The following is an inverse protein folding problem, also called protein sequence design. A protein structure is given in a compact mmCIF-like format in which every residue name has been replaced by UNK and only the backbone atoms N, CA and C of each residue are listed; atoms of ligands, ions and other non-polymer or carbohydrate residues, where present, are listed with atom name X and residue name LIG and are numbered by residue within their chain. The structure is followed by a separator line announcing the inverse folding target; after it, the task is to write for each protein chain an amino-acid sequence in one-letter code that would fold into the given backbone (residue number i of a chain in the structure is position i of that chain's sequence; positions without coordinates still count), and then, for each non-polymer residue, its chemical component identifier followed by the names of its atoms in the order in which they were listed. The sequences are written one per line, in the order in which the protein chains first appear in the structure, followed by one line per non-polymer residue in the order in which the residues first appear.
data_IF_709651729497
#
_entry.id   IF_709651729497
#
_cell.length_a   1.000
_cell.length_b   1.000
_cell.length_c   1.000
_cell.angle_alpha   90.00
_cell.angle_beta   90.00
_cell.angle_gamma   90.00
#
_symmetry.space_group_name_H-M   'P 1'
#
loop_
_entity.id
_entity.type
_entity.pdbx_description
1 polymer ?
#
# COMPACT_ATOMS: atom_id res chain seq x y z
N UNK A 1 24.15 -15.33 -5.58
CA UNK A 1 23.70 -14.25 -6.42
C UNK A 1 22.50 -13.26 -6.21
N UNK A 2 21.40 -13.84 -5.10
CA UNK A 2 20.34 -13.17 -4.42
C UNK A 2 20.83 -12.01 -3.59
N UNK A 3 21.99 -12.93 -2.84
CA UNK A 3 22.01 -11.41 -1.37
C UNK A 3 22.66 -10.89 -1.97
N UNK A 4 23.29 -10.38 -3.13
CA UNK A 4 24.58 -9.59 -3.44
C UNK A 4 23.49 -8.59 -3.95
N UNK A 5 22.38 -8.76 -4.77
CA UNK A 5 21.35 -7.46 -5.54
C UNK A 5 20.64 -7.57 -4.16
N UNK A 6 20.49 -7.82 -3.12
CA UNK A 6 19.56 -6.92 -1.72
C UNK A 6 20.65 -6.01 -1.09
N UNK A 7 21.88 -6.44 -1.27
CA UNK A 7 22.99 -5.55 -0.50
C UNK A 7 23.02 -4.54 -1.80
N UNK A 8 22.93 -4.48 -2.94
CA UNK A 8 22.84 -3.13 -4.07
C UNK A 8 21.96 -2.75 -3.78
N UNK A 9 20.82 -3.38 -3.54
CA UNK A 9 19.23 -2.54 -3.91
C UNK A 9 19.40 -1.64 -2.52
N UNK A 10 19.88 -2.18 -1.18
CA UNK A 10 20.50 -1.70 -0.24
C UNK A 10 21.12 -0.23 -0.21
N UNK A 11 22.38 -0.47 -0.76
CA UNK A 11 22.95 0.62 -0.86
C UNK A 11 22.69 1.86 -1.57
N UNK A 12 21.96 1.30 -3.09
CA UNK A 12 21.39 2.43 -3.76
C UNK A 12 20.40 3.01 -3.18
N UNK A 13 19.63 2.46 -2.15
CA UNK A 13 18.31 3.15 -1.21
C UNK A 13 19.24 4.07 -0.08
N UNK A 14 20.25 3.46 0.53
CA UNK A 14 21.27 4.64 1.75
C UNK A 14 21.53 5.46 1.18
N UNK A 15 22.32 5.58 -0.35
CA UNK A 15 22.84 6.21 -1.29
C UNK A 15 22.07 7.36 -1.37
N UNK A 16 20.85 7.52 -1.77
CA UNK A 16 20.00 8.12 -3.15
C UNK A 16 18.49 8.30 -2.58
N UNK A 17 18.00 7.21 -1.59
CA UNK A 17 16.85 7.85 -1.29
C UNK A 17 16.64 7.86 0.17
N UNK A 18 17.34 7.33 0.83
CA UNK A 18 17.50 7.56 2.20
C UNK A 18 17.19 8.92 2.57
N UNK A 19 17.58 10.23 2.46
CA UNK A 19 16.95 11.20 2.33
C UNK A 19 16.23 12.02 2.79
N UNK A 20 15.16 11.57 1.64
CA UNK A 20 14.10 11.44 1.39
C UNK A 20 12.74 10.50 1.37
N UNK A 21 13.31 9.71 2.28
CA UNK A 21 12.01 8.81 2.51
C UNK A 21 11.32 9.25 3.44
N UNK A 22 11.14 10.29 4.22
CA UNK A 22 10.23 10.47 5.04
C UNK A 22 9.05 10.77 4.69
N UNK A 23 9.22 11.72 3.23
CA UNK A 23 8.52 12.55 2.54
C UNK A 23 8.12 11.84 0.83
N UNK A 24 9.22 11.05 0.40
CA UNK A 24 8.71 10.35 -0.67
C UNK A 24 8.19 8.83 -0.97
N UNK A 25 8.47 8.62 0.36
CA UNK A 25 7.79 7.18 0.55
C UNK A 25 6.42 6.67 0.12
N UNK A 26 5.35 7.51 0.13
CA UNK A 26 4.28 7.74 0.00
C UNK A 26 3.52 8.30 -1.26
N UNK A 27 4.79 8.55 -1.97
CA UNK A 27 4.03 9.14 -2.97
C UNK A 27 4.24 7.60 -4.06
N UNK A 28 2.88 7.48 -4.67
CA UNK A 28 2.71 6.80 -5.73
C UNK A 28 3.86 6.30 -7.05
N UNK A 29 3.95 7.63 -7.59
CA UNK A 29 4.28 7.90 -8.67
C UNK A 29 5.80 7.80 -8.75
N UNK A 30 6.58 7.87 -8.02
CA UNK A 30 7.96 7.83 -7.67
C UNK A 30 8.45 6.35 -6.86
N UNK A 31 9.72 6.44 -7.02
CA UNK A 31 10.32 5.49 -6.62
C UNK A 31 11.32 5.51 -4.92
N UNK A 32 10.78 6.48 -3.79
CA UNK A 32 11.02 6.43 -2.63
C UNK A 32 11.22 5.82 -1.49
N UNK A 33 10.96 4.21 -2.23
CA UNK A 33 10.87 3.21 -1.30
C UNK A 33 12.22 2.38 -1.11
N UNK A 34 12.37 1.42 -0.27
CA UNK A 34 13.83 0.70 -0.54
C UNK A 34 13.57 -0.28 -1.47
N UNK A 35 12.42 -0.82 -2.09
CA UNK A 35 12.31 -2.07 -2.26
C UNK A 35 13.26 -3.48 -2.23
N UNK A 36 13.61 -3.35 -0.47
CA UNK A 36 13.58 -4.30 0.16
C UNK A 36 12.48 -5.59 0.47
N UNK A 37 11.85 -5.41 0.37
CA UNK A 37 10.73 -6.16 1.10
C UNK A 37 10.59 -7.98 0.61
N UNK A 38 11.09 -7.53 -0.89
CA UNK A 38 11.07 -9.31 -1.40
C UNK A 38 12.14 -9.80 -1.01
N UNK A 39 13.22 -8.98 -0.96
CA UNK A 39 14.72 -9.72 0.00
C UNK A 39 14.43 -9.93 1.24
N UNK A 40 14.05 -8.66 1.99
CA UNK A 40 13.60 -9.20 3.10
C UNK A 40 12.61 -10.54 3.59
N UNK A 41 11.21 -10.90 2.63
CA UNK A 41 10.26 -12.09 2.76
C UNK A 41 11.41 -13.55 2.50
N UNK A 42 12.25 -13.43 1.43
CA UNK A 42 12.94 -14.86 1.05
C UNK A 42 14.31 -14.91 2.31
N UNK A 43 14.51 -13.62 3.01
CA UNK A 43 15.65 -13.84 3.84
C UNK A 43 16.90 -13.53 3.27
N UNK A 44 16.90 -13.40 2.42
CA UNK A 44 18.12 -12.93 1.28
C UNK A 44 19.06 -11.16 1.92
N UNK A 45 18.51 -11.28 3.11
CA UNK A 45 19.47 -9.77 3.42
C UNK A 45 18.63 -9.93 4.82
N UNK A 46 19.44 -9.83 5.94
CA UNK A 46 19.01 -9.51 7.49
C UNK A 46 18.53 -8.15 7.38
N UNK A 47 17.44 -8.29 8.57
CA UNK A 47 16.70 -6.82 8.87
C UNK A 47 17.59 -6.10 9.93
N UNK A 48 18.55 -6.94 10.78
CA UNK A 48 19.55 -6.03 11.35
C UNK A 48 20.84 -5.60 10.75
N UNK A 49 21.18 -6.22 9.65
CA UNK A 49 22.49 -5.56 8.86
C UNK A 49 21.82 -4.44 8.39
N UNK A 50 20.39 -3.73 7.48
CA UNK A 50 20.06 -2.79 7.24
C UNK A 50 20.12 -1.83 8.19
N UNK A 51 19.68 -2.05 9.26
CA UNK A 51 19.05 -1.13 10.50
C UNK A 51 20.40 -0.69 11.11
N UNK A 52 21.76 -1.93 11.11
CA UNK A 52 22.77 -1.38 11.38
C UNK A 52 23.35 -0.30 10.19
N UNK A 53 23.37 -0.84 9.26
CA UNK A 53 24.01 0.24 8.01
C UNK A 53 23.05 1.69 7.74
N UNK A 54 21.50 1.74 8.22
CA UNK A 54 21.17 2.86 8.02
C UNK A 54 21.42 3.88 9.16
N UNK A 55 21.99 3.62 10.50
CA UNK A 55 22.57 4.14 11.09
C UNK A 55 24.19 4.58 11.30
N UNK A 56 24.80 4.08 10.28
CA UNK A 56 25.86 4.16 10.36
C UNK A 56 26.02 4.98 8.74
N UNK A 57 25.11 5.48 7.91
CA UNK A 57 24.88 6.50 7.26
C UNK A 57 25.16 7.49 7.50
N UNK A 58 26.23 7.93 7.10
CA UNK A 58 26.81 9.58 7.76
C UNK A 58 25.80 10.70 7.49
N UNK A 59 26.14 11.90 7.93
CA UNK A 59 25.18 13.08 8.73
C UNK A 59 24.40 13.05 10.01
N UNK A 60 23.92 14.02 10.11
CA UNK A 60 23.03 14.65 11.34
C UNK A 60 21.84 15.20 11.45
N UNK A 61 22.06 15.84 9.82
CA UNK A 61 21.18 16.69 9.58
C UNK A 61 19.60 16.60 10.01
N UNK A 62 18.40 17.51 10.27
CA UNK A 62 17.69 16.95 11.49
C UNK A 62 16.59 16.34 10.15
N UNK A 63 16.55 16.31 8.81
CA UNK A 63 15.78 15.52 7.90
C UNK A 63 15.99 14.56 7.63
N UNK A 64 17.60 14.03 7.73
CA UNK A 64 17.83 12.97 7.24
C UNK A 64 17.71 12.24 8.77
N UNK A 65 18.11 12.30 9.82
CA UNK A 65 17.43 11.87 11.10
C UNK A 65 16.17 11.52 10.99
N UNK A 66 14.90 12.61 10.37
CA UNK A 66 13.64 12.50 10.36
C UNK A 66 13.69 10.92 9.62
N UNK A 67 14.40 10.36 8.37
CA UNK A 67 14.31 9.98 7.20
C UNK A 67 14.48 8.43 7.93
N UNK A 68 15.75 8.78 8.44
CA UNK A 68 16.63 7.09 9.23
C UNK A 68 15.27 6.49 10.43
N UNK A 69 14.63 7.51 10.78
CA UNK A 69 13.75 7.23 12.02
C UNK A 69 12.92 6.72 11.45
N UNK A 70 12.00 7.57 10.39
CA UNK A 70 10.62 7.23 9.53
C UNK A 70 10.99 5.41 9.02
N UNK A 71 12.04 5.11 8.72
CA UNK A 71 12.73 4.26 8.08
C UNK A 71 12.78 2.83 8.71
N UNK A 72 13.23 3.11 10.07
CA UNK A 72 13.69 2.40 11.07
C UNK A 72 12.60 1.67 12.14
N UNK A 73 11.72 2.58 11.88
CA UNK A 73 10.17 2.41 12.46
C UNK A 73 9.23 1.47 11.63
N UNK A 74 9.00 1.74 10.70
CA UNK A 74 8.57 0.71 9.26
C UNK A 74 9.31 -0.98 9.18
N UNK A 75 10.87 -0.72 9.87
CA UNK A 75 11.62 -1.81 9.41
C UNK A 75 11.64 -2.67 10.48
N UNK A 76 11.79 -2.04 11.57
CA UNK A 76 11.64 -2.89 13.08
C UNK A 76 10.30 -2.94 13.77
N UNK A 77 9.72 -1.57 13.98
CA UNK A 77 8.79 -1.42 14.75
C UNK A 77 7.37 -2.31 14.27
N UNK A 78 7.30 -1.52 13.16
CA UNK A 78 5.54 -2.48 12.05
C UNK A 78 6.27 -3.58 11.29
N UNK A 79 7.07 -4.56 10.69
CA UNK A 79 7.16 -5.79 10.49
C UNK A 79 7.34 -6.27 11.89
N UNK A 80 8.17 -6.35 12.84
CA UNK A 80 8.05 -7.62 14.31
C UNK A 80 6.52 -7.04 14.82
N UNK A 81 5.81 -5.99 14.88
CA UNK A 81 4.61 -6.10 14.83
C UNK A 81 3.50 -7.07 14.58
N UNK A 82 4.16 -6.68 13.08
CA UNK A 82 3.30 -8.52 12.01
C UNK A 82 4.00 -9.47 12.71
N UNK A 83 5.01 -9.97 13.18
CA UNK A 83 5.47 -11.23 13.34
C UNK A 83 4.43 -11.71 14.79
N UNK A 84 4.77 -10.56 15.83
CA UNK A 84 4.13 -10.43 16.55
C UNK A 84 2.45 -10.94 16.31
N UNK A 85 1.51 -10.69 15.80
CA UNK A 85 0.52 -10.41 15.24
C UNK A 85 0.78 -11.93 14.78
N UNK A 86 0.84 -12.40 13.84
CA UNK A 86 0.91 -13.59 13.43
C UNK A 86 1.38 -14.63 14.53
N UNK A 87 2.22 -14.82 15.59
CA UNK A 87 2.65 -15.71 16.31
C UNK A 87 1.78 -16.16 17.36
N UNK A 88 1.21 -14.70 18.03
CA UNK A 88 0.09 -14.59 19.16
C UNK A 88 -1.17 -15.30 18.82
N UNK A 89 -1.46 -15.41 17.27
CA UNK A 89 -2.98 -14.96 17.04
C UNK A 89 -2.71 -16.55 15.77
N UNK A 90 -3.37 -17.76 15.97
CA UNK A 90 -3.02 -19.05 15.75
C UNK A 90 -4.12 -18.91 14.08
N UNK A 91 -5.26 -18.18 14.36
CA UNK A 91 -5.90 -17.75 13.20
C UNK A 91 -5.99 -16.49 12.21
N UNK A 92 -4.66 -15.98 12.24
CA UNK A 92 -4.43 -14.46 11.74
C UNK A 92 -5.06 -14.04 10.27
N UNK A 93 -5.63 -14.80 9.55
CA UNK A 93 -5.88 -15.25 8.38
C UNK A 93 -7.64 -15.77 8.00
N UNK A 94 -8.04 -15.62 8.87
CA UNK A 94 -9.31 -15.88 9.29
C UNK A 94 -10.07 -14.43 10.05
N UNK A 95 -11.21 -13.58 9.02
CA UNK A 95 -11.67 -12.23 9.60
C UNK A 95 -12.04 -12.26 10.65
N UNK A 96 -12.63 -12.67 11.60
CA UNK A 96 -12.89 -12.65 13.20
C UNK A 96 -12.16 -12.65 14.24
N UNK A 97 -11.53 -13.71 13.52
CA UNK A 97 -9.70 -13.64 14.40
C UNK A 97 -8.55 -13.12 14.41
N UNK A 98 -8.50 -12.29 13.22
CA UNK A 98 -7.40 -11.55 12.90
C UNK A 98 -8.07 -10.21 13.35
N UNK A 99 -9.35 -9.73 13.09
CA UNK A 99 -9.45 -8.72 13.58
C UNK A 99 -9.86 -8.00 15.07
N UNK A 100 -9.88 -6.54 15.50
CA UNK A 100 -10.47 -6.13 17.10
C UNK A 100 -11.70 -6.59 17.33
N UNK A 101 -12.46 -6.76 18.47
CA UNK A 101 -13.34 -6.83 18.21
C UNK A 101 -14.38 -5.56 17.69
N UNK A 102 -13.74 -4.42 18.09
CA UNK A 102 -14.86 -2.94 17.21
C UNK A 102 -14.95 -3.15 15.75
N UNK A 103 -14.19 -3.65 14.99
CA UNK A 103 -13.92 -4.03 13.30
C UNK A 103 -14.42 -5.04 13.39
N UNK A 104 -14.94 -5.54 13.75
CA UNK A 104 -15.26 -6.81 13.53
C UNK A 104 -17.02 -6.78 13.79
N UNK A 105 -17.27 -5.63 14.89
CA UNK A 105 -18.72 -5.09 14.81
C UNK A 105 -19.55 -3.96 14.26
N UNK A 106 -18.08 -3.76 13.82
CA UNK A 106 -19.19 -2.11 13.05
C UNK A 106 -18.90 -3.02 11.53
N UNK A 107 -17.71 -3.82 10.69
CA UNK A 107 -18.13 -4.15 9.53
C UNK A 107 -19.34 -5.18 9.23
N UNK A 108 -19.64 -5.97 10.61
CA UNK A 108 -21.11 -6.85 10.57
C UNK A 108 -21.99 -6.35 10.49
N UNK A 109 -22.03 -5.09 11.19
CA UNK A 109 -23.28 -4.03 11.69
C UNK A 109 -23.82 -3.47 10.02
N UNK A 110 -22.93 -2.96 9.24
CA UNK A 110 -22.31 -2.50 7.80
C UNK A 110 -23.04 -3.31 7.02
N UNK A 111 -23.07 -4.46 7.45
CA UNK A 111 -22.82 -5.57 6.22
C UNK A 111 -24.18 -5.85 5.67
N UNK A 112 -25.02 -5.35 5.80
CA UNK A 112 -26.55 -5.24 4.67
C UNK A 112 -26.66 -3.86 4.29
N UNK A 113 -25.65 -2.30 3.92
CA UNK A 113 -25.59 -1.41 3.80
C UNK A 113 -25.69 -1.78 1.91
N UNK A 114 -26.60 -0.94 1.19
CA UNK A 114 -26.06 -1.37 -0.27
C UNK A 114 -24.41 -0.49 -0.46
N UNK A 115 -24.09 -1.10 -1.26
CA UNK A 115 -22.62 -0.94 -1.96
C UNK A 115 -23.21 -0.40 -3.37
N UNK A 116 -22.22 0.73 -3.17
CA UNK A 116 -22.19 1.94 -4.70
C UNK A 116 -21.77 0.83 -5.74
N UNK A 117 -21.04 -0.11 -5.56
CA UNK A 117 -20.21 -0.87 -6.88
C UNK A 117 -20.31 -2.66 -5.94
N UNK A 118 -20.46 -3.27 -6.79
CA UNK A 118 -20.36 -4.84 -6.21
C UNK A 118 -19.39 -5.97 -7.39
N UNK A 119 -17.99 -6.21 -7.09
CA UNK A 119 -17.28 -7.27 -8.17
C UNK A 119 -16.96 -8.56 -7.79
N UNK A 120 -16.79 -9.03 -8.69
CA UNK A 120 -16.51 -10.62 -8.60
C UNK A 120 -15.09 -10.52 -8.13
N UNK A 121 -14.58 -11.55 -7.18
CA UNK A 121 -12.98 -11.64 -7.06
C UNK A 121 -12.55 -11.91 -8.73
N UNK A 122 -13.22 -12.35 -9.26
CA UNK A 122 -12.16 -12.57 -11.05
C UNK A 122 -12.38 -11.19 -11.50
N UNK A 123 -13.28 -10.39 -11.56
CA UNK A 123 -13.46 -8.93 -11.79
C UNK A 123 -12.39 -8.33 -11.35
N UNK A 124 -12.21 -7.98 -10.03
CA UNK A 124 -10.90 -7.71 -9.09
C UNK A 124 -9.35 -8.11 -9.24
N UNK A 125 -9.53 -9.73 -9.78
CA UNK A 125 -8.46 -10.15 -10.07
C UNK A 125 -7.45 -9.22 -11.29
N UNK A 126 -8.85 -9.33 -12.46
CA UNK A 126 -8.22 -8.50 -13.60
C UNK A 126 -8.50 -7.45 -13.73
N UNK A 127 -8.33 -7.09 -12.63
CA UNK A 127 -8.08 -5.02 -12.48
C UNK A 127 -9.66 -4.64 -13.19
N UNK A 128 -10.73 -4.85 -13.46
CA UNK A 128 -11.97 -4.79 -13.70
C UNK A 128 -13.16 -4.12 -13.37
N UNK A 129 -12.48 -3.28 -12.74
CA UNK A 129 -13.18 -1.98 -11.64
C UNK A 129 -13.55 -0.63 -12.97
N UNK A 130 -14.65 0.30 -12.02
CA UNK A 130 -14.57 1.53 -12.40
C UNK A 130 -13.46 2.60 -12.54
N UNK A 131 -12.70 2.45 -11.06
CA UNK A 131 -11.59 2.93 -10.52
C UNK A 131 -10.38 2.74 -11.03
N UNK A 132 -9.97 3.82 -12.26
CA UNK A 132 -8.66 3.83 -12.70
C UNK A 132 -7.66 3.77 -11.48
N UNK A 133 -7.50 4.55 -10.42
CA UNK A 133 -6.33 4.37 -9.41
C UNK A 133 -6.51 3.02 -8.84
N UNK A 134 -7.22 1.97 -8.37
CA UNK A 134 -7.41 0.96 -8.35
C UNK A 134 -6.85 -0.24 -9.15
N UNK A 135 -7.42 0.12 -10.27
CA UNK A 135 -6.88 -0.99 -11.44
C UNK A 135 -5.95 -0.97 -11.79
N UNK A 136 -4.65 0.42 -11.54
CA UNK A 136 -3.63 0.73 -11.73
C UNK A 136 -2.64 0.25 -10.40
N UNK A 137 -3.19 0.04 -8.79
CA UNK A 137 -2.93 -0.50 -8.20
C UNK A 137 -2.65 -2.19 -8.01
N UNK A 138 -4.24 -2.75 -8.94
CA UNK A 138 -4.02 -3.74 -9.02
C UNK A 138 -2.40 -4.67 -10.16
N UNK A 139 -3.10 -3.74 -11.48
CA UNK A 139 -1.85 -3.67 -12.51
C UNK A 139 -0.45 -3.97 -12.20
N UNK A 140 -0.57 -2.97 -11.22
CA UNK A 140 1.14 -2.82 -10.70
C UNK A 140 2.38 -4.18 -9.93
N UNK A 141 0.87 -4.50 -8.95
CA UNK A 141 1.53 -5.94 -8.59
C UNK A 141 1.53 -6.94 -9.85
N UNK A 142 0.31 -6.95 -10.32
CA UNK A 142 0.31 -8.21 -11.17
C UNK A 142 1.72 -8.05 -12.46
N UNK A 143 1.86 -6.94 -12.93
CA UNK A 143 2.97 -7.10 -13.98
C UNK A 143 4.95 -6.66 -12.98
N UNK A 144 4.79 -6.21 -11.24
CA UNK A 144 6.26 -6.16 -10.94
C UNK A 144 6.39 -7.24 -10.18
N UNK A 145 5.35 -8.05 -9.45
CA UNK A 145 5.27 -8.31 -8.39
C UNK A 145 5.51 -7.59 -7.15
N UNK A 146 5.04 -6.53 -6.81
CA UNK A 146 5.19 -5.24 -6.10
C UNK A 146 3.95 -4.07 -6.13
N UNK A 147 2.99 -3.96 -5.44
CA UNK A 147 2.49 -2.58 -5.28
C UNK A 147 3.01 -1.85 -4.12
N UNK A 148 2.54 -0.59 -5.08
CA UNK A 148 3.39 0.20 -4.23
C UNK A 148 2.60 0.43 -2.27
N UNK A 149 3.28 0.99 -1.61
CA UNK A 149 2.19 0.46 0.08
C UNK A 149 1.70 1.28 0.44
N UNK A 150 1.42 2.62 -0.35
CA UNK A 150 0.69 3.52 0.05
C UNK A 150 -0.75 2.96 -0.89
N UNK A 151 -0.57 2.52 -1.91
CA UNK A 151 -1.78 1.90 -2.64
C UNK A 151 -2.33 0.65 -2.27
N UNK A 152 -1.63 -0.02 -1.72
CA UNK A 152 -1.91 -1.10 -0.79
C UNK A 152 -2.96 -1.00 0.27
N UNK A 153 -3.04 0.48 0.77
CA UNK A 153 -4.08 0.09 1.62
C UNK A 153 -5.36 1.09 1.03
N UNK A 154 -5.10 1.82 -0.24
CA UNK A 154 -6.46 2.32 -0.88
C UNK A 154 -6.69 0.61 -1.60
N UNK A 155 -5.81 0.38 -1.99
CA UNK A 155 -6.57 -1.16 -2.84
C UNK A 155 -7.46 -1.65 -1.93
N UNK A 156 -6.88 -1.97 -0.96
CA UNK A 156 -7.59 -3.18 0.36
C UNK A 156 -9.07 -2.12 0.97
N UNK A 157 -9.07 -0.94 1.47
CA UNK A 157 -9.83 -0.31 1.46
C UNK A 157 -11.43 -0.50 0.48
N UNK A 158 -10.32 -0.52 -0.67
CA UNK A 158 -11.94 -0.48 -2.04
C UNK A 158 -12.30 -1.83 -2.13
N UNK A 159 -11.55 -3.07 -1.91
CA UNK A 159 -12.03 -3.90 -1.98
C UNK A 159 -13.12 -4.21 -0.77
N UNK A 160 -12.95 -3.62 0.39
CA UNK A 160 -14.64 -3.82 1.84
C UNK A 160 -15.47 -2.90 0.72
N UNK A 161 -15.40 -1.82 0.01
CA UNK A 161 -15.95 -1.04 -0.66
C UNK A 161 -16.94 -1.75 -1.39
N UNK A 162 -16.43 -2.79 -2.35
CA UNK A 162 -17.39 -2.83 -3.28
C UNK A 162 -17.03 -4.48 -3.37
N UNK A 163 -17.17 -5.29 -2.20
CA UNK A 163 -17.39 -6.77 -1.93
C UNK A 163 -18.51 -6.72 -1.37
N UNK A 164 -19.47 -8.28 -1.46
CA UNK A 164 -20.73 -8.36 -0.85
C UNK A 164 -20.86 -8.34 1.05
N UNK A 165 -19.65 -8.66 1.30
CA UNK A 165 -19.28 -9.29 2.73
C UNK A 165 -18.03 -8.85 3.09
N UNK A 166 -17.80 -8.34 4.39
CA UNK A 166 -16.84 -8.13 4.87
C UNK A 166 -15.70 -9.39 5.49
N UNK A 167 -16.11 -10.40 5.28
CA UNK A 167 -15.55 -11.99 5.27
C UNK A 167 -14.94 -12.56 3.87
N UNK A 168 -15.72 -12.02 2.84
CA UNK A 168 -15.76 -11.86 0.97
C UNK A 168 -14.50 -11.36 1.26
N UNK A 169 -14.46 -9.81 1.41
CA UNK A 169 -13.49 -8.79 1.11
C UNK A 169 -11.88 -9.30 1.57
N UNK A 170 -11.83 -9.21 2.96
CA UNK A 170 -10.60 -10.14 3.65
C UNK A 170 -10.38 -11.15 2.96
N UNK A 171 -11.40 -12.45 2.29
CA UNK A 171 -10.41 -13.29 1.44
C UNK A 171 -10.06 -13.04 0.56
N UNK A 172 -10.68 -12.27 -0.43
CA UNK A 172 -10.37 -11.79 -1.60
C UNK A 172 -9.05 -10.92 -1.14
N UNK A 173 -8.43 -10.40 -0.65
CA UNK A 173 -7.66 -9.34 -0.22
C UNK A 173 -6.51 -9.86 0.07
N UNK A 174 -6.61 -11.06 0.87
CA UNK A 174 -5.33 -12.18 1.23
C UNK A 174 -5.16 -12.53 -0.24
N UNK A 175 -6.01 -13.39 -0.84
CA UNK A 175 -5.99 -14.30 -2.04
C UNK A 175 -5.38 -13.74 -3.10
N UNK A 176 -5.24 -12.54 -3.25
CA UNK A 176 -5.32 -11.68 -4.33
C UNK A 176 -3.33 -10.95 -3.85
N UNK A 177 -3.29 -10.68 -2.78
CA UNK A 177 -2.12 -10.23 -2.69
C UNK A 177 -1.19 -11.75 -2.89
N UNK A 178 -1.21 -12.48 -1.81
CA UNK A 178 -0.59 -13.76 -2.02
C UNK A 178 0.05 -14.42 -3.20
N UNK A 179 -1.41 -13.96 -4.49
CA UNK A 179 -0.66 -14.70 -5.50
C UNK A 179 -0.14 -13.25 -6.61
N UNK A 180 0.44 -12.37 -5.89
CA UNK A 180 0.81 -11.31 -6.90
C UNK A 180 2.08 -10.82 -6.36
N UNK A 181 2.05 -10.04 -4.84
CA UNK A 181 3.50 -9.87 -4.41
C UNK A 181 4.34 -11.12 -3.71
N UNK A 182 5.37 -10.68 -4.69
CA UNK A 182 6.93 -11.54 -4.46
C UNK A 182 6.88 -11.45 -2.83
N UNK A 183 6.67 -10.25 -1.77
CA UNK A 183 6.25 -10.02 -0.21
C UNK A 183 5.40 -10.48 0.06
N UNK A 184 4.03 -11.61 -0.35
CA UNK A 184 3.37 -11.81 0.26
C UNK A 184 3.15 -13.36 0.93
N UNK A 185 2.41 -13.85 1.38
CA UNK A 185 2.56 -15.17 2.67
C UNK A 185 3.60 -14.72 3.21
N UNK A 186 3.71 -13.59 3.89
CA UNK A 186 4.33 -13.00 4.77
C UNK A 186 3.01 -12.25 6.35
N UNK A 187 4.10 -12.74 7.12
CA UNK A 187 3.42 -11.80 8.01
C UNK A 187 3.05 -10.19 8.24
N UNK A 188 4.01 -9.69 7.58
CA UNK A 188 3.87 -8.02 7.16
C UNK A 188 2.38 -7.85 6.24
N UNK A 189 2.54 -8.83 5.65
CA UNK A 189 1.42 -9.27 3.83
C UNK A 189 0.13 -8.81 4.79
N UNK A 190 0.04 -10.26 5.57
CA UNK A 190 -1.34 -10.49 6.18
C UNK A 190 -1.84 -9.60 7.25
N UNK A 191 -0.68 -8.98 8.02
CA UNK A 191 -1.09 -7.71 8.74
C UNK A 191 -1.36 -6.64 8.56
N UNK A 192 -1.12 -6.36 7.13
CA UNK A 192 -1.08 -5.14 6.12
C UNK A 192 -2.48 -5.10 5.68
N UNK A 193 -2.80 -6.37 4.83
CA UNK A 193 -4.62 -7.07 4.71
C UNK A 193 -5.39 -6.61 6.42
N UNK A 194 -5.23 -6.89 7.69
CA UNK A 194 -5.61 -6.84 8.87
C UNK A 194 -5.77 -5.67 9.13
N UNK A 195 -4.94 -4.71 9.06
CA UNK A 195 -4.59 -3.37 9.29
C UNK A 195 -5.90 -2.66 8.27
N UNK A 196 -6.11 -2.71 6.63
CA UNK A 196 -7.07 -2.75 6.10
C UNK A 196 -8.33 -2.83 6.42
N UNK A 197 -8.37 -3.59 7.49
CA UNK A 197 -9.60 -3.85 8.70
C UNK A 197 -9.89 -3.14 9.33
N UNK A 198 -8.71 -2.58 10.48
CA UNK A 198 -8.62 -2.27 11.28
C UNK A 198 -7.93 -2.52 12.60
N UNK A 199 -7.18 -3.76 12.04
CA UNK A 199 -5.84 -4.37 12.82
C UNK A 199 -4.85 -3.54 13.17
N UNK A 200 -4.23 -2.73 14.73
CA UNK A 200 -3.54 -2.06 15.02
C UNK A 200 -4.32 -0.39 14.04
N UNK A 201 -5.12 -0.48 14.21
CA UNK A 201 -5.90 1.40 14.22
C UNK A 201 -6.60 1.40 15.02
N UNK A 202 -7.07 2.76 15.20
CA UNK A 202 -8.26 3.20 15.91
C UNK A 202 -9.44 2.98 14.81
N UNK A 203 -10.41 3.51 15.34
CA UNK A 203 -12.09 3.56 15.17
C UNK A 203 -12.23 5.38 14.56
N UNK A 204 -13.23 5.21 13.73
CA UNK A 204 -12.84 6.60 12.68
C UNK A 204 -14.41 7.08 12.67
N UNK A 205 -14.96 8.10 12.17
CA UNK A 205 -16.42 9.03 11.88
C UNK A 205 -16.56 7.62 11.36
N UNK A 206 -18.11 7.13 11.46
CA UNK A 206 -19.01 6.03 10.90
C UNK A 206 -19.11 6.28 9.83
N UNK A 207 -19.12 5.58 8.93
CA UNK A 207 -19.92 5.99 7.41
C UNK A 207 -20.96 4.43 6.94
N UNK A 208 -21.24 4.41 5.96
CA UNK A 208 -22.07 3.27 5.39
C UNK A 208 -20.75 2.28 5.13
N UNK A 209 -21.13 1.05 4.94
CA UNK A 209 -20.45 0.12 4.31
C UNK A 209 -18.89 -0.42 5.41
N UNK A 210 -18.26 0.64 5.23
CA UNK A 210 -17.15 0.84 6.66
C UNK A 210 -17.28 0.72 8.05
N UNK A 211 -18.67 0.97 8.43
CA UNK A 211 -18.62 1.95 9.86
C UNK A 211 -17.62 2.62 10.16
N UNK A 212 -16.70 2.03 11.29
CA UNK A 212 -15.54 2.99 12.08
C UNK A 212 -14.16 2.67 11.42
N UNK A 213 -14.44 1.29 10.60
CA UNK A 213 -12.89 1.26 9.94
C UNK A 213 -12.50 2.84 9.20
N UNK A 214 -11.03 3.18 8.83
CA UNK A 214 -10.81 3.94 8.04
C UNK A 214 -11.15 4.16 6.80
N UNK A 215 -11.41 5.26 6.25
CA UNK A 215 -11.84 5.00 4.99
C UNK A 215 -10.64 5.97 4.09
N UNK A 216 -10.67 5.42 2.67
CA UNK A 216 -9.78 6.19 1.93
C UNK A 216 -10.46 6.16 0.72
N UNK A 217 -10.12 7.07 -0.69
CA UNK A 217 -11.23 7.71 -1.24
C UNK A 217 -10.25 8.85 -2.66
N UNK A 218 -10.71 8.14 -3.70
CA UNK A 218 -9.55 8.83 -5.00
C UNK A 218 -9.66 10.34 -5.18
N UNK A 219 -10.60 11.00 -4.98
CA UNK A 219 -9.81 12.62 -4.74
C UNK A 219 -8.78 12.93 -3.19
N UNK A 220 -9.41 12.34 -2.40
CA UNK A 220 -8.19 12.16 -1.05
C UNK A 220 -6.65 11.26 -1.67
N UNK A 221 -6.59 10.85 -2.69
CA UNK A 221 -5.16 10.52 -3.74
C UNK A 221 -4.97 11.30 -4.54
N UNK A 222 -5.59 12.23 -5.22
CA UNK A 222 -5.79 13.33 -6.16
C UNK A 222 -5.40 14.96 -5.45
N UNK A 223 -5.53 15.03 -4.25
CA UNK A 223 -5.21 15.79 -3.39
C UNK A 223 -3.62 15.75 -2.82
N UNK A 224 -3.38 14.50 -2.58
CA UNK A 224 -2.21 13.90 -1.74
C UNK A 224 -1.19 13.78 -3.15
N UNK A 225 -1.42 13.07 -4.18
CA UNK A 225 0.01 12.54 -5.30
C UNK A 225 -0.54 13.22 -6.45
N UNK A 226 0.40 12.65 -7.35
CA UNK A 226 0.61 12.57 -8.86
C UNK A 226 -0.15 11.45 -9.48
N UNK A 227 -1.68 11.19 -9.72
CA UNK A 227 -1.70 10.00 -9.73
C UNK A 227 -2.34 9.65 -11.33
N UNK A 228 -2.20 10.92 -12.14
CA UNK A 228 -1.85 10.98 -13.48
C UNK A 228 -0.63 10.36 -13.88
N UNK A 229 0.56 10.42 -13.41
CA UNK A 229 1.76 10.02 -13.26
C UNK A 229 2.04 8.47 -12.95
N UNK A 230 1.06 8.31 -11.47
CA UNK A 230 1.25 6.42 -11.35
C UNK A 230 0.36 5.88 -12.60
N UNK A 231 -0.76 6.27 -12.33
CA UNK A 231 -1.71 5.50 -13.45
C UNK A 231 -0.67 5.40 -15.22
N UNK A 232 -0.01 6.67 -15.55
CA UNK A 232 0.54 6.36 -16.65
C UNK A 232 2.38 5.74 -16.46
N UNK A 233 2.80 5.50 -15.03
CA UNK A 233 3.85 4.70 -15.21
C UNK A 233 3.38 3.02 -15.60
N UNK A 234 2.30 2.39 -14.69
CA UNK A 234 1.80 1.44 -14.57
C UNK A 234 1.27 0.77 -16.09
N UNK A 235 0.66 1.85 -17.23
CA UNK A 235 0.19 1.82 -18.31
C UNK A 235 2.06 0.95 -19.25
N UNK A 236 2.66 1.89 -18.84
CA UNK A 236 4.06 1.56 -19.27
C UNK A 236 4.61 -0.15 -18.76
N UNK A 237 4.44 0.19 -17.66
CA UNK A 237 5.26 -1.32 -17.13
C UNK A 237 4.24 -2.38 -17.77
N UNK A 238 2.77 -2.74 -18.01
CA UNK A 238 1.52 -3.39 -18.97
C UNK A 238 2.47 -2.96 -19.89
N UNK A 239 2.65 -2.35 -20.62
CA UNK A 239 2.77 -2.70 -21.87
C UNK A 239 4.23 -3.21 -22.08
N UNK A 240 5.35 -3.07 -21.24
CA UNK A 240 6.92 -3.83 -21.09
C UNK A 240 6.55 -5.37 -21.10
N UNK A 241 5.23 -5.69 -20.37
CA UNK A 241 5.08 -7.10 -19.98
C UNK A 241 4.04 -7.76 -20.97
N UNK A 242 3.89 -6.83 -22.01
CA UNK A 242 3.39 -7.59 -23.14
C UNK A 242 1.51 -7.66 -22.84
N UNK A 243 1.52 -6.76 -21.91
CA UNK A 243 -0.19 -6.89 -21.74
C UNK A 243 -0.93 -6.00 -22.76
N UNK A 244 -1.47 -5.88 -23.05
CA UNK A 244 -2.44 -5.14 -24.38
C UNK A 244 -2.50 -3.43 -23.49
N UNK A 245 -2.10 -2.52 -24.51
CA UNK A 245 -2.47 -1.16 -24.35
C UNK A 245 -3.63 -0.77 -23.75
N UNK A 246 -4.71 -1.27 -24.79
CA UNK A 246 -6.07 -1.02 -24.58
C UNK A 246 -6.79 -1.56 -23.15
N UNK A 247 -6.50 -1.43 -22.25
CA UNK A 247 -6.99 -1.55 -20.77
C UNK A 247 -8.15 -0.66 -20.65
N UNK A 248 -8.72 -0.84 -21.02
CA UNK A 248 -10.08 1.01 -21.11
C UNK A 248 -10.57 1.11 -19.79
N UNK A 249 -9.98 -0.23 -18.55
CA UNK A 249 -9.95 0.44 -17.34
C UNK A 249 -9.12 1.31 -16.88
N UNK A 250 -8.12 1.53 -17.18
CA UNK A 250 -6.89 2.70 -16.98
C UNK A 250 -7.35 3.61 -17.53
N UNK A 251 -8.26 4.01 -18.68
CA UNK A 251 -8.83 5.25 -18.80
C UNK A 251 -9.42 6.41 -18.09
N UNK A 252 -8.65 7.50 -17.91
CA UNK A 252 -8.70 8.62 -16.49
C UNK A 252 -10.04 9.35 -17.40
N UNK A 253 -11.04 9.94 -17.02
CA UNK A 253 -11.55 10.59 -17.02
C UNK A 253 -11.16 11.86 -17.72
N UNK A 254 -11.08 12.73 -19.00
CA UNK A 254 -10.28 14.00 -19.11
C UNK A 254 -10.59 15.09 -18.47
N UNK A 255 -9.82 15.25 -16.91
CA UNK A 255 -9.74 16.20 -16.13
C UNK A 255 -9.01 17.66 -16.86
N UNK A 256 -10.02 18.11 -17.29
CA UNK A 256 -9.70 19.66 -17.54
C UNK A 256 -9.81 20.57 -16.74
N UNK A 257 -8.59 20.52 -15.85
CA UNK A 257 -8.18 21.66 -14.79
C UNK A 257 -7.09 22.05 -14.51
N UNK A 258 -6.56 22.64 -15.57
CA UNK A 258 -5.47 23.49 -15.46
C UNK A 258 -5.25 23.99 -14.16
N UNK A 259 -4.35 23.31 -13.11
CA UNK A 259 -3.73 24.51 -11.79
C UNK A 259 -2.85 25.12 -12.54
N UNK A 260 -3.51 26.37 -12.00
CA UNK A 260 -2.69 27.76 -12.48
C UNK A 260 -2.19 27.72 -10.85
N UNK A 261 -0.82 28.00 -11.11
CA UNK A 261 0.12 27.80 -9.84
C UNK A 261 0.14 29.03 -9.03
N UNK A 262 -0.39 28.81 -7.53
CA UNK A 262 -0.49 30.19 -6.57
C UNK A 262 0.59 30.44 -6.61
N UNK A 263 0.12 31.80 -6.91
CA UNK A 263 1.40 32.96 -6.59
C UNK A 263 1.34 33.31 -5.01
N UNK A 264 2.64 32.98 -4.19
CA UNK A 264 2.61 33.30 -3.06
C UNK A 264 2.77 34.82 -2.60
N UNK A 265 1.90 35.60 -2.33
CA UNK A 265 1.94 37.25 -1.78
C UNK A 265 2.62 37.27 -0.98
N UNK A 266 4.04 37.44 -0.29
CA UNK A 266 4.44 37.72 0.98
C UNK A 266 3.94 39.08 1.29
N UNK A 267 3.45 39.13 2.71
CA UNK A 267 3.45 40.51 3.07
C UNK A 267 4.33 40.74 4.07
N UNK A 268 4.58 42.05 3.73
CA UNK A 268 6.00 42.53 4.54
C UNK A 268 5.39 43.18 5.55
N UNK A 269 5.90 42.84 6.68
CA UNK A 269 5.72 43.86 7.82
C UNK A 269 7.27 44.89 8.25
#
# INVERSE_FOLDING_TARGET
FASTHAQATLRSFLKSKLAKYGTARNEPSGDGSSNLSPYLHYGNISPVDIALQTKAVAGTGPVLAASKASFLEELIIRRELSMNFVWFNANYDLFEAALPNYAVQTLTQHAADKRPYTYTKDQLDQAQTHDPYWNAAQLDMIVTGKMQNYMRMYWGKKIIEWTATPQDAFSIAIALNDKYNLDGDDPNSITGVAWVFGKHDQGWKERPVFGKVRYMNSDGLDRKFDMAAYVGNVRKLCAAAGRSAALPYLEMASTKKTKSPAICKRKRV
#
